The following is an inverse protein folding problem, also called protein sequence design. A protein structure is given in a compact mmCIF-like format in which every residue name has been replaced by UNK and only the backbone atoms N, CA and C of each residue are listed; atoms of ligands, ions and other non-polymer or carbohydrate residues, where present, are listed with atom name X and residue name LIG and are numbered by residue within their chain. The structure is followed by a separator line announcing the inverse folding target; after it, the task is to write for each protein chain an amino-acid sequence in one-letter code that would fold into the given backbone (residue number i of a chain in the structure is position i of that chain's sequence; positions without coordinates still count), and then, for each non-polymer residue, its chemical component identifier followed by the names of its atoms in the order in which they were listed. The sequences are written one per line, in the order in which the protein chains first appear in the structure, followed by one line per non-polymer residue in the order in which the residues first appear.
data_IF_675092843158
#
_entry.id   IF_675092843158
#
_cell.length_a   1.000
_cell.length_b   1.000
_cell.length_c   1.000
_cell.angle_alpha   90.00
_cell.angle_beta   90.00
_cell.angle_gamma   90.00
#
_symmetry.space_group_name_H-M   'P 1'
#
loop_
_entity.id
_entity.type
_entity.pdbx_description
1 polymer ?
#
# COMPACT_ATOMS: atom_id res chain seq x y z
N UNK A 1 -7.57 22.26 3.53
CA UNK A 1 -6.67 21.34 4.52
C UNK A 1 -7.97 20.10 5.00
N UNK A 2 -7.27 18.58 4.08
CA UNK A 2 -8.17 17.84 4.37
C UNK A 2 -8.12 17.11 5.89
N UNK A 3 -8.89 16.89 6.19
CA UNK A 3 -9.06 15.98 7.77
C UNK A 3 -8.63 14.89 8.05
N UNK A 4 -8.50 14.34 9.21
CA UNK A 4 -8.18 13.09 9.37
C UNK A 4 -9.03 12.13 9.13
N UNK A 5 -10.73 12.60 8.88
CA UNK A 5 -11.92 12.27 9.19
C UNK A 5 -12.20 11.53 7.73
N UNK A 6 -11.50 12.58 6.57
CA UNK A 6 -12.04 12.03 5.10
C UNK A 6 -10.90 10.80 5.08
N UNK A 7 -10.13 10.13 5.58
CA UNK A 7 -9.43 9.00 5.44
C UNK A 7 -10.23 7.69 6.16
N UNK A 8 -10.77 8.14 7.19
CA UNK A 8 -11.78 7.04 7.90
C UNK A 8 -13.23 6.46 6.59
N UNK A 9 -13.90 7.28 6.20
CA UNK A 9 -14.74 7.44 5.59
C UNK A 9 -14.89 6.49 4.11
N UNK A 10 -14.30 5.95 3.91
CA UNK A 10 -14.44 5.24 2.49
C UNK A 10 -14.14 3.62 2.81
N UNK A 11 -14.64 2.98 3.74
CA UNK A 11 -14.42 2.02 4.30
C UNK A 11 -15.71 0.96 3.75
N UNK A 12 -16.89 1.61 3.24
CA UNK A 12 -17.85 1.11 2.84
C UNK A 12 -18.38 1.27 1.27
N UNK A 13 -17.26 1.14 0.30
CA UNK A 13 -17.74 0.74 -1.08
C UNK A 13 -16.94 -0.15 -1.71
N UNK A 14 -17.20 -0.74 -2.20
CA UNK A 14 -16.73 -2.43 -2.65
C UNK A 14 -16.53 -1.73 -4.16
N UNK A 15 -15.56 -1.21 -4.44
CA UNK A 15 -14.82 -0.82 -5.92
C UNK A 15 -13.87 -1.73 -5.93
N UNK A 16 -13.90 -2.48 -7.23
CA UNK A 16 -12.98 -3.49 -7.88
C UNK A 16 -12.07 -2.80 -8.59
N UNK A 17 -11.46 -1.58 -7.95
CA UNK A 17 -10.25 -0.94 -8.35
C UNK A 17 -9.17 -1.57 -7.88
N UNK A 18 -8.89 -3.11 -8.02
CA UNK A 18 -7.60 -3.54 -7.53
C UNK A 18 -6.52 -3.01 -8.58
N UNK A 19 -6.20 -2.01 -8.69
CA UNK A 19 -5.08 -1.10 -8.61
C UNK A 19 -4.04 -2.23 -7.86
N UNK A 20 -3.10 -2.29 -8.26
CA UNK A 20 -1.93 -3.34 -7.63
C UNK A 20 -1.53 -1.67 -6.83
N UNK A 21 -1.78 -1.26 -5.75
CA UNK A 21 -0.99 -0.06 -5.35
C UNK A 21 -0.43 -0.71 -4.17
N UNK A 22 0.53 0.11 -3.92
CA UNK A 22 1.75 -0.75 -2.75
C UNK A 22 1.60 -0.72 -1.43
N UNK A 23 1.62 -1.50 -1.11
CA UNK A 23 1.46 -1.46 0.73
C UNK A 23 2.49 -0.36 1.04
N UNK A 24 1.72 0.45 1.72
CA UNK A 24 2.11 1.89 2.53
C UNK A 24 2.21 1.42 4.00
N UNK A 25 3.09 2.39 4.99
CA UNK A 25 3.48 2.17 6.11
C UNK A 25 2.46 1.62 7.26
N UNK A 26 1.24 2.58 6.79
CA UNK A 26 -0.38 2.05 7.54
C UNK A 26 -0.38 0.64 7.28
N UNK A 27 -0.71 0.13 5.74
CA UNK A 27 -1.37 -0.85 5.41
C UNK A 27 -0.63 -2.03 6.21
N UNK A 28 1.01 -1.86 6.09
CA UNK A 28 1.81 -3.05 6.89
C UNK A 28 1.36 -3.18 8.08
N UNK A 29 1.31 -2.14 8.85
CA UNK A 29 0.71 -1.81 10.31
C UNK A 29 -0.65 -2.58 10.38
N UNK A 30 -1.29 -2.20 10.10
CA UNK A 30 -3.06 -2.88 9.67
C UNK A 30 -3.29 -4.25 9.69
N UNK A 31 -2.25 -4.91 8.30
CA UNK A 31 -2.01 -6.21 8.70
C UNK A 31 -1.05 -7.09 9.60
N UNK A 32 0.17 -6.58 10.28
CA UNK A 32 1.21 -7.43 10.76
C UNK A 32 0.70 -6.98 12.30
N UNK A 33 0.26 -5.59 12.46
CA UNK A 33 0.31 -5.16 14.24
C UNK A 33 -0.89 -4.39 14.55
N UNK A 34 -2.39 -5.16 14.02
CA UNK A 34 -3.92 -4.90 14.25
C UNK A 34 -4.43 -3.92 15.80
N UNK A 35 -3.68 -4.50 16.50
CA UNK A 35 -4.46 -4.09 18.14
C UNK A 35 -3.46 -2.37 17.88
N UNK A 36 -2.28 -2.69 17.61
CA UNK A 36 -1.00 -1.39 17.38
C UNK A 36 -1.95 0.00 16.57
N UNK A 37 -2.38 -0.61 15.00
CA UNK A 37 -2.86 0.08 14.21
C UNK A 37 -4.15 0.86 14.99
N UNK A 38 -5.13 -0.44 15.90
CA UNK A 38 -6.64 0.58 16.60
C UNK A 38 -5.87 1.81 17.65
N UNK A 39 -4.89 1.59 18.00
CA UNK A 39 -4.63 2.67 18.62
C UNK A 39 -3.92 3.81 18.37
N UNK A 40 -3.49 3.83 16.88
CA UNK A 40 -3.16 4.87 16.30
C UNK A 40 -4.73 5.57 15.57
N UNK A 41 -5.13 5.12 15.03
CA UNK A 41 -6.66 5.18 14.35
C UNK A 41 -7.75 6.35 15.48
N UNK A 42 -7.72 5.42 16.88
CA UNK A 42 -8.22 6.08 17.96
C UNK A 42 -7.29 6.94 18.26
N UNK A 43 -6.07 7.72 18.13
CA UNK A 43 -5.37 8.88 18.78
C UNK A 43 -5.28 8.66 20.11
N UNK A 44 -4.73 7.42 20.76
CA UNK A 44 -4.64 7.15 21.93
C UNK A 44 -3.15 7.44 22.03
N UNK A 45 -2.09 6.72 21.27
CA UNK A 45 -1.08 7.24 21.11
C UNK A 45 -0.18 7.53 20.10
N UNK A 46 0.89 8.58 20.44
CA UNK A 46 1.97 8.71 18.35
C UNK A 46 2.45 7.72 18.14
N UNK A 47 2.50 7.15 16.40
CA UNK A 47 3.18 6.25 15.98
C UNK A 47 4.49 6.27 15.91
N UNK A 48 5.07 7.10 16.35
CA UNK A 48 6.73 7.18 16.68
C UNK A 48 7.34 6.09 17.39
N UNK A 49 6.67 6.46 18.57
CA UNK A 49 6.80 5.65 19.81
C UNK A 49 6.53 4.48 19.95
N UNK A 50 5.22 3.83 19.40
CA UNK A 50 4.44 2.50 19.00
C UNK A 50 5.47 1.16 19.23
N UNK A 51 6.76 1.87 18.08
CA UNK A 51 7.24 0.27 17.73
C UNK A 51 8.57 0.53 18.23
N UNK A 52 9.56 -0.41 18.51
CA UNK A 52 10.89 -0.60 18.20
C UNK A 52 11.62 0.28 17.46
N UNK A 53 12.80 0.21 17.89
CA UNK A 53 13.59 0.22 16.05
C UNK A 53 13.26 -0.67 15.28
N UNK A 54 13.77 -1.83 15.37
CA UNK A 54 13.63 -3.04 14.74
C UNK A 54 12.37 -3.12 13.95
N UNK A 55 11.25 -3.30 14.83
CA UNK A 55 9.91 -3.16 14.04
C UNK A 55 9.76 -1.98 13.20
N UNK A 56 10.38 -0.84 13.46
CA UNK A 56 10.66 -0.09 11.97
C UNK A 56 11.16 -0.71 11.43
N UNK A 57 12.46 -1.23 11.55
CA UNK A 57 13.22 -1.27 10.44
C UNK A 57 12.37 -2.37 9.36
N UNK A 58 11.64 -3.12 9.87
CA UNK A 58 10.60 -4.55 9.26
C UNK A 58 9.66 -3.36 8.69
N UNK A 59 9.15 -2.95 9.22
CA UNK A 59 7.52 -1.97 8.51
C UNK A 59 8.14 -1.38 7.67
N UNK A 60 9.42 -0.59 7.28
CA UNK A 60 9.83 0.31 6.24
C UNK A 60 10.47 -0.65 5.69
N UNK A 61 10.99 -1.73 6.02
CA UNK A 61 11.25 -2.86 4.92
C UNK A 61 10.47 -3.55 4.00
N UNK A 62 9.22 -4.17 4.56
CA UNK A 62 7.97 -4.47 3.87
C UNK A 62 7.17 -3.42 3.26
N UNK A 63 6.94 -2.19 3.39
CA UNK A 63 6.99 -1.33 2.27
C UNK A 63 7.53 -0.84 1.30
N UNK A 64 8.94 -0.73 1.68
CA UNK A 64 9.78 -0.55 0.54
C UNK A 64 9.45 -1.48 -0.44
N UNK A 65 9.29 -2.47 -0.19
CA UNK A 65 9.43 -4.00 -0.47
C UNK A 65 8.45 -4.13 -1.89
N UNK A 66 7.03 -3.75 -1.18
CA UNK A 66 5.85 -3.93 -1.60
C UNK A 66 5.93 -2.92 -3.06
N UNK A 67 6.28 -1.49 -2.86
CA UNK A 67 6.78 -0.26 -3.50
C UNK A 67 7.94 -0.78 -4.89
N UNK A 68 8.98 -1.31 -4.26
CA UNK A 68 9.82 -2.03 -5.61
C UNK A 68 8.88 -3.18 -6.30
N UNK A 69 8.43 -3.65 -6.04
CA UNK A 69 7.51 -4.62 -6.58
C UNK A 69 6.39 -4.56 -7.80
N UNK A 70 6.23 -2.91 -7.08
CA UNK A 70 4.73 -2.25 -7.94
C UNK A 70 5.46 -1.51 -8.93
N UNK A 71 6.49 -1.42 -9.09
CA UNK A 71 7.36 -0.38 -10.18
C UNK A 71 7.85 -1.53 -10.98
N UNK A 72 8.65 -2.32 -10.52
CA UNK A 72 8.82 -3.65 -11.34
C UNK A 72 7.73 -4.04 -12.36
N UNK A 73 6.94 -4.42 -11.80
CA UNK A 73 5.45 -4.63 -12.26
C UNK A 73 4.43 -3.37 -13.80
N UNK A 74 4.83 -2.94 -13.24
CA UNK A 74 4.17 -1.25 -13.70
C UNK A 74 5.12 -1.21 -14.96
N UNK A 75 6.81 -1.29 -14.95
CA UNK A 75 7.48 -1.39 -15.61
C UNK A 75 7.49 -2.57 -16.73
N UNK A 76 7.56 -3.56 -16.25
CA UNK A 76 7.02 -4.50 -17.38
C UNK A 76 5.73 -4.89 -18.23
N UNK A 77 4.45 -4.16 -17.64
CA UNK A 77 3.52 -4.07 -18.27
C UNK A 77 3.59 -2.78 -19.44
N UNK A 78 4.41 -2.11 -19.13
CA UNK A 78 4.97 -1.09 -20.21
C UNK A 78 5.56 -1.22 -21.35
N UNK A 79 6.35 -2.11 -21.00
CA UNK A 79 7.19 -2.89 -21.98
C UNK A 79 6.27 -4.01 -23.03
N UNK A 80 5.60 -4.73 -22.58
CA UNK A 80 4.48 -5.44 -23.15
C UNK A 80 3.55 -5.71 -23.98
N UNK A 81 3.07 -3.93 -23.87
CA UNK A 81 2.10 -3.64 -24.80
C UNK A 81 2.12 -3.47 -26.29
N UNK A 82 3.20 -3.54 -26.42
CA UNK A 82 3.91 -3.00 -28.18
C UNK A 82 4.65 -4.53 -28.55
N UNK A 83 4.07 -5.50 -28.29
CA UNK A 83 4.06 -6.91 -29.25
C UNK A 83 2.60 -7.76 -29.16
N UNK A 84 2.09 -7.07 -28.86
CA UNK A 84 0.81 -7.84 -29.01
C UNK A 84 -0.09 -7.43 -30.78
N UNK A 85 0.14 -6.62 -31.22
CA UNK A 85 -0.51 -6.61 -32.92
C UNK A 85 0.24 -6.58 -34.09
N UNK A 86 1.13 -7.44 -34.24
CA UNK A 86 0.99 -8.39 -35.33
C UNK A 86 0.57 -9.76 -35.53
N UNK A 87 -0.88 -9.60 -35.60
CA UNK A 87 -1.33 -10.62 -36.19
C UNK A 87 -2.56 -10.48 -37.32
N UNK A 88 -2.23 -10.30 -38.66
CA UNK A 88 -2.88 -10.84 -39.62
C UNK A 88 -4.12 -10.13 -40.70
N UNK A 89 -3.07 -9.46 -41.83
CA UNK A 89 -3.79 -9.26 -42.74
C UNK A 89 -3.11 -9.88 -44.12
N UNK A 90 -3.45 -10.96 -44.60
CA UNK A 90 -3.04 -11.46 -45.68
C UNK A 90 -4.03 -12.77 -45.63
#
# INVERSE_FOLDING_TARGET
MKDLADYQRSGNKKKKYVRDFPDGILDVIEKDYPERYSMIVEGLTSIAVLFSAEEWIEILTKSRNSFRSHIQRTNLTKIYPLQGNKARFG
#
